data_IF_465328044020
#
_entry.id   IF_465328044020
#
_cell.length_a   1.000
_cell.length_b   1.000
_cell.length_c   1.000
_cell.angle_alpha   90.00
_cell.angle_beta   90.00
_cell.angle_gamma   90.00
#
_symmetry.space_group_name_H-M   'P 1'
#
loop_
_entity.id
_entity.type
_entity.pdbx_description
1 polymer ?
#
# COMPACT_ATOMS: atom_id res chain seq x y z
N UNK A 1 -8.82 9.58 -35.25
CA UNK A 1 -9.24 9.06 -34.08
C UNK A 1 -8.57 9.43 -32.66
N UNK A 2 -9.12 10.09 -32.52
CA UNK A 2 -8.07 11.32 -31.09
C UNK A 2 -8.82 10.67 -29.56
N UNK A 3 -7.85 9.48 -29.04
CA UNK A 3 -8.33 9.12 -27.78
C UNK A 3 -7.40 9.41 -26.62
N UNK A 4 -7.68 10.84 -26.32
CA UNK A 4 -6.87 11.13 -25.15
C UNK A 4 -7.64 11.09 -23.41
N UNK A 5 -7.16 9.47 -22.94
CA UNK A 5 -7.80 9.28 -21.86
C UNK A 5 -6.08 10.36 -20.77
N UNK A 6 -6.43 11.27 -19.90
CA UNK A 6 -5.75 12.25 -18.97
C UNK A 6 -4.52 11.65 -18.52
N UNK A 7 -3.34 12.47 -18.70
CA UNK A 7 -2.44 12.92 -17.64
C UNK A 7 -2.32 11.76 -16.59
N UNK A 8 -0.92 11.08 -16.67
CA UNK A 8 -0.27 10.99 -15.24
C UNK A 8 0.70 12.24 -15.33
N UNK A 9 0.17 12.83 -14.40
CA UNK A 9 0.66 14.05 -13.89
C UNK A 9 0.86 13.93 -11.93
N UNK A 10 1.10 12.93 -11.41
CA UNK A 10 2.02 13.25 -10.01
C UNK A 10 3.45 13.05 -9.79
N UNK A 11 3.96 13.31 -10.52
CA UNK A 11 5.62 13.29 -10.02
C UNK A 11 5.67 14.31 -8.78
N UNK A 12 5.66 13.38 -7.67
CA UNK A 12 5.96 13.87 -6.37
C UNK A 12 6.61 12.27 -5.73
N UNK A 13 7.65 11.95 -6.04
CA UNK A 13 8.21 10.81 -5.15
C UNK A 13 7.30 9.56 -5.43
N UNK A 14 7.23 9.02 -6.24
CA UNK A 14 6.15 7.78 -6.42
C UNK A 14 7.29 7.17 -5.49
N UNK A 15 6.83 6.37 -4.28
CA UNK A 15 6.65 5.61 -3.25
C UNK A 15 7.23 4.11 -4.11
N UNK A 16 8.02 3.44 -4.13
CA UNK A 16 7.73 2.25 -5.03
C UNK A 16 6.92 1.31 -4.58
N UNK A 17 5.79 0.93 -5.79
CA UNK A 17 5.09 -0.41 -5.41
C UNK A 17 6.85 -1.70 -4.43
N UNK A 18 5.62 -2.14 -4.05
CA UNK A 18 6.37 -3.44 -2.80
C UNK A 18 5.20 -4.55 -3.03
N UNK A 19 6.34 -5.73 -3.51
CA UNK A 19 5.72 -6.71 -3.41
C UNK A 19 6.10 -7.43 -1.64
N UNK A 20 4.80 -7.84 -1.60
CA UNK A 20 5.05 -8.56 -0.43
C UNK A 20 4.55 -10.25 -0.83
N UNK A 21 4.73 -11.06 0.41
CA UNK A 21 4.80 -12.59 0.10
C UNK A 21 2.58 -12.75 0.17
N UNK A 22 2.67 -12.83 -1.44
CA UNK A 22 0.89 -12.91 -1.17
C UNK A 22 0.53 -11.88 -1.48
N UNK A 23 1.09 -10.98 -1.76
CA UNK A 23 0.52 -9.38 -2.09
C UNK A 23 1.11 -8.25 -3.16
N UNK A 24 0.68 -7.12 -3.30
CA UNK A 24 1.46 -5.85 -4.02
C UNK A 24 0.68 -5.11 -3.39
N UNK A 25 1.32 -4.29 -3.03
CA UNK A 25 1.26 -2.68 -1.55
C UNK A 25 1.81 -2.00 -2.86
N UNK A 26 0.29 -0.60 -2.70
CA UNK A 26 1.51 0.66 -3.50
C UNK A 26 0.69 1.65 -2.91
N UNK A 27 1.24 2.62 -3.16
CA UNK A 27 0.74 3.79 -2.42
C UNK A 27 0.69 5.26 -3.28
N UNK A 28 -0.25 5.83 -3.17
CA UNK A 28 -1.02 7.18 -3.95
C UNK A 28 -1.68 8.28 -3.33
N UNK A 29 -1.19 9.15 -3.95
CA UNK A 29 -1.40 10.45 -2.95
C UNK A 29 -3.27 10.38 -3.28
N UNK A 30 -3.31 11.08 -1.87
CA UNK A 30 -4.71 11.56 -1.53
C UNK A 30 -5.28 13.05 -2.63
N UNK A 31 -6.50 12.51 -3.77
CA UNK A 31 -6.50 14.02 -4.35
C UNK A 31 -7.57 15.22 -3.20
N UNK A 32 -8.18 14.32 -2.63
CA UNK A 32 -8.91 15.15 -1.89
C UNK A 32 -8.33 15.87 -0.62
N UNK A 33 -6.85 15.53 0.21
CA UNK A 33 -6.18 15.67 1.18
C UNK A 33 -4.64 16.01 0.89
N UNK A 34 -4.11 17.27 0.88
CA UNK A 34 -2.61 16.66 0.40
C UNK A 34 -1.51 16.22 1.76
N UNK A 35 -1.87 16.17 2.71
CA UNK A 35 -1.18 15.31 3.72
C UNK A 35 -1.99 13.46 3.82
N UNK A 36 -2.26 13.36 3.03
CA UNK A 36 -3.18 11.88 2.79
C UNK A 36 -2.31 11.02 1.92
N UNK A 37 -2.48 9.42 2.15
CA UNK A 37 -1.97 8.67 1.51
C UNK A 37 -2.74 7.56 1.53
N UNK A 38 -3.61 6.87 0.23
CA UNK A 38 -4.34 6.01 -0.01
C UNK A 38 -3.21 4.95 0.10
N UNK A 39 -3.40 3.64 0.57
CA UNK A 39 -2.34 2.64 0.90
C UNK A 39 -3.35 1.13 -0.27
N UNK A 40 -2.67 1.27 -1.06
CA UNK A 40 -3.63 -0.52 -1.78
C UNK A 40 -2.85 -1.47 -1.45
N UNK A 41 -3.58 -2.36 -1.12
CA UNK A 41 -3.30 -4.03 -0.67
C UNK A 41 -3.62 -4.86 -1.69
N UNK A 42 -3.13 -5.22 -3.06
CA UNK A 42 -3.72 -5.90 -3.70
C UNK A 42 -3.20 -7.95 -3.38
N UNK A 43 -4.57 -8.51 -2.96
CA UNK A 43 -4.28 -9.97 -2.95
C UNK A 43 -3.98 -10.83 -4.08
N UNK A 44 -2.74 -11.42 -3.95
CA UNK A 44 -2.34 -12.49 -4.84
C UNK A 44 -3.63 -13.53 -5.50
N UNK A 45 -4.33 -13.89 -4.80
CA UNK A 45 -5.87 -14.77 -4.31
C UNK A 45 -6.83 -13.94 -5.26
N UNK A 46 -6.73 -12.90 -5.69
CA UNK A 46 -8.17 -11.72 -5.58
C UNK A 46 -9.07 -12.22 -4.82
N UNK A 47 -10.54 -12.35 -5.00
CA UNK A 47 -11.37 -12.59 -4.10
C UNK A 47 -11.53 -13.48 -3.46
N UNK A 48 -11.08 -14.58 -3.94
CA UNK A 48 -10.58 -16.20 -3.14
C UNK A 48 -9.84 -16.13 -2.16
N UNK A 49 -8.91 -14.92 -2.13
CA UNK A 49 -7.83 -14.95 -1.01
C UNK A 49 -8.43 -14.76 0.32
N UNK A 50 -7.86 -15.45 1.03
CA UNK A 50 -8.17 -15.65 3.18
C UNK A 50 -7.95 -13.75 2.92
N UNK A 51 -8.86 -13.04 3.26
CA UNK A 51 -9.02 -12.10 3.90
C UNK A 51 -7.79 -11.59 4.41
N UNK A 52 -6.71 -10.82 5.03
CA UNK A 52 -5.67 -10.41 6.18
C UNK A 52 -6.46 -9.58 6.77
N UNK A 53 -5.62 -9.75 8.11
CA UNK A 53 -6.55 -8.77 9.18
C UNK A 53 -5.23 -8.07 9.70
N UNK A 54 -4.32 -8.25 9.37
CA UNK A 54 -2.92 -7.87 9.87
C UNK A 54 -1.86 -7.61 8.58
N UNK A 55 -1.25 -6.64 8.49
CA UNK A 55 0.05 -5.99 7.51
C UNK A 55 1.23 -5.91 8.54
N UNK A 56 1.90 -6.54 8.46
CA UNK A 56 3.52 -6.55 8.73
C UNK A 56 4.45 -6.26 8.33
N UNK A 57 5.32 -5.31 8.21
CA UNK A 57 6.18 -4.31 8.19
C UNK A 57 7.69 -4.14 8.58
N UNK A 58 8.13 -5.13 7.88
CA UNK A 58 9.57 -5.63 9.03
C UNK A 58 10.86 -4.48 8.28
N UNK A 59 11.67 -4.08 8.95
CA UNK A 59 12.72 -3.42 8.37
C UNK A 59 14.28 -4.38 8.50
N UNK A 60 15.13 -4.14 8.03
CA UNK A 60 16.20 -4.85 8.18
C UNK A 60 16.85 -5.03 9.80
N UNK A 61 16.69 -4.68 10.79
CA UNK A 61 16.80 -5.11 12.20
C UNK A 61 16.02 -6.03 12.72
N UNK A 62 15.18 -6.35 11.74
CA UNK A 62 14.10 -7.44 11.82
C UNK A 62 12.72 -6.83 12.95
N UNK A 63 12.89 -5.55 12.88
CA UNK A 63 12.15 -4.83 13.86
C UNK A 63 10.44 -4.54 13.19
N UNK A 64 9.58 -5.46 12.83
CA UNK A 64 8.12 -5.61 12.96
C UNK A 64 7.23 -4.76 13.44
N UNK A 65 6.44 -3.92 12.76
CA UNK A 65 5.67 -3.49 12.52
C UNK A 65 4.40 -3.87 12.12
N UNK A 66 3.23 -3.61 13.35
CA UNK A 66 1.83 -4.58 13.07
C UNK A 66 0.89 -3.12 12.20
N UNK A 67 0.04 -3.33 11.64
CA UNK A 67 -0.80 -2.81 10.98
C UNK A 67 -1.92 -2.99 10.79
N UNK A 68 -3.27 -2.88 11.53
CA UNK A 68 -4.34 -3.46 11.13
C UNK A 68 -4.89 -3.17 10.03
N UNK A 69 -5.48 -3.85 9.53
CA UNK A 69 -6.34 -4.12 7.64
C UNK A 69 -7.78 -3.60 8.41
N UNK A 70 -8.08 -2.90 7.31
CA UNK A 70 -9.62 -3.22 7.02
C UNK A 70 -9.90 -4.36 6.32
N UNK A 71 -11.23 -4.80 6.58
CA UNK A 71 -11.98 -5.91 5.70
C UNK A 71 -11.61 -5.94 3.68
N UNK A 72 -10.80 -6.60 3.64
CA UNK A 72 -10.81 -6.72 2.15
C UNK A 72 -12.29 -6.83 0.74
N UNK A 73 -12.24 -5.83 0.30
CA UNK A 73 -12.68 -6.16 -0.97
C UNK A 73 -12.76 -6.64 -2.40
N UNK A 74 -13.27 -7.72 -2.68
CA UNK A 74 -12.93 -8.48 -3.70
C UNK A 74 -11.43 -8.50 -3.82
N UNK A 75 -10.59 -9.15 -3.15
CA UNK A 75 -9.32 -9.37 -3.00
C UNK A 75 -8.25 -8.03 -2.89
N UNK A 76 -8.83 -7.23 -2.66
CA UNK A 76 -8.28 -5.73 -2.62
C UNK A 76 -8.55 -4.82 -1.50
N UNK A 77 -7.29 -4.32 -0.22
CA UNK A 77 -7.36 -4.22 1.03
C UNK A 77 -7.34 -2.09 0.85
N UNK A 78 -7.96 -1.09 1.20
CA UNK A 78 -7.49 -0.11 1.03
C UNK A 78 -7.95 0.87 2.30
N UNK A 79 -7.19 1.59 2.65
CA UNK A 79 -7.37 2.43 3.85
C UNK A 79 -6.27 3.97 3.28
N UNK A 80 -6.82 4.73 4.33
CA UNK A 80 -5.91 6.42 3.86
C UNK A 80 -5.25 6.53 5.60
N UNK A 81 -3.87 6.71 5.03
CA UNK A 81 -3.35 7.08 6.29
C UNK A 81 -2.86 8.92 6.18
N UNK A 82 -2.31 9.34 6.89
CA UNK A 82 -1.34 10.46 6.86
C UNK A 82 0.44 10.24 6.67
N UNK A 83 0.43 11.23 6.37
CA UNK A 83 1.98 11.36 5.99
C UNK A 83 2.67 11.03 6.91
N UNK A 84 2.12 11.35 8.31
CA UNK A 84 3.93 11.40 9.20
C UNK A 84 3.02 9.75 10.02
N UNK A 85 2.27 8.95 9.11
CA UNK A 85 2.12 7.14 9.83
C UNK A 85 3.50 7.03 9.78
N UNK A 86 3.99 5.78 10.43
CA UNK A 86 5.03 4.87 10.46
C UNK A 86 5.27 3.86 9.50
N UNK A 87 3.74 3.61 8.78
CA UNK A 87 3.68 3.16 7.70
C UNK A 87 4.42 3.43 6.75
N UNK A 88 4.64 5.30 6.13
CA UNK A 88 4.75 5.62 5.07
C UNK A 88 6.79 5.44 5.26
N UNK A 89 7.05 5.73 6.43
CA UNK A 89 8.31 5.64 6.09
C UNK A 89 8.77 4.53 5.96
N UNK A 90 8.09 3.17 6.37
CA UNK A 90 8.81 1.77 6.10
C UNK A 90 8.13 1.61 4.57
N UNK A 91 7.29 1.66 4.08
CA UNK A 91 7.02 1.75 2.54
C UNK A 91 7.92 2.61 1.79
N UNK A 92 8.60 3.79 2.26
CA UNK A 92 9.47 4.65 1.12
C UNK A 92 10.89 3.69 1.34
N UNK A 93 11.47 2.82 2.54
CA UNK A 93 12.73 2.30 2.40
C UNK A 93 12.33 0.42 1.81
N UNK A 94 13.15 0.92 0.50
CA UNK A 94 12.87 -0.51 -0.59
C UNK A 94 13.46 -1.75 0.17
N UNK A 95 14.11 -2.02 1.34
CA UNK A 95 14.66 -3.28 2.11
C UNK A 95 13.64 -3.39 3.06
N UNK A 96 12.75 -2.74 3.53
CA UNK A 96 11.43 -3.35 4.35
C UNK A 96 10.54 -4.67 4.20
N UNK A 97 10.47 -5.73 4.27
CA UNK A 97 9.56 -6.55 4.00
C UNK A 97 8.36 -6.76 3.87
N UNK A 98 7.51 -6.77 3.31
CA UNK A 98 5.75 -7.21 3.80
C UNK A 98 4.96 -8.35 3.53
N UNK A 99 4.54 -9.04 4.64
CA UNK A 99 3.85 -10.11 5.03
C UNK A 99 2.47 -9.80 5.73
N UNK A 100 1.46 -10.24 5.29
CA UNK A 100 0.30 -10.54 5.25
C UNK A 100 0.05 -11.90 6.33
N UNK A 101 -1.02 -11.27 7.36
CA UNK A 101 -1.81 -12.46 8.88
C UNK A 101 -3.01 -12.24 8.61
#
# INVERSE_FOLDING_TARGET
MYQLADVIAASSEAIPVRRGVGCQISVEASQAEADQFIIVVELDGGADAPAPELLLLCDEADHCHRFPLPKAHRGVVQFIVQADNPIMTLLRDPRTQALLR
#
